data_IF_705830347164
#
_entry.id   IF_705830347164
#
_cell.length_a   1.000
_cell.length_b   1.000
_cell.length_c   1.000
_cell.angle_alpha   90.00
_cell.angle_beta   90.00
_cell.angle_gamma   90.00
#
_symmetry.space_group_name_H-M   'P 1'
#
loop_
_entity.id
_entity.type
_entity.pdbx_description
1 polymer ?
#
# COMPACT_ATOMS: atom_id res chain seq x y z
N UNK A 1 -11.73 -60.97 -14.80
CA UNK A 1 -10.58 -59.86 -15.67
C UNK A 1 -11.35 -58.93 -15.13
N UNK A 2 -10.02 -57.67 -14.37
CA UNK A 2 -10.46 -56.58 -13.79
C UNK A 2 -11.13 -55.08 -14.89
N UNK A 3 -11.90 -54.93 -14.44
CA UNK A 3 -12.66 -53.62 -14.77
C UNK A 3 -11.48 -52.45 -14.45
N UNK A 4 -11.53 -51.67 -15.94
CA UNK A 4 -10.09 -50.94 -16.02
C UNK A 4 -10.87 -49.45 -15.53
N UNK A 5 -10.63 -48.64 -14.39
CA UNK A 5 -11.40 -47.75 -14.08
C UNK A 5 -10.62 -46.41 -14.51
N UNK A 6 -11.17 -45.91 -15.46
CA UNK A 6 -10.30 -44.66 -15.99
C UNK A 6 -10.40 -43.42 -15.12
N UNK A 7 -9.97 -43.48 -13.80
CA UNK A 7 -9.79 -41.84 -12.91
C UNK A 7 -9.79 -40.82 -14.01
N UNK A 8 -10.35 -39.94 -13.45
CA UNK A 8 -10.76 -38.45 -14.39
C UNK A 8 -9.50 -37.99 -13.44
N UNK A 9 -8.46 -37.79 -14.18
CA UNK A 9 -7.11 -36.86 -13.89
C UNK A 9 -7.87 -35.44 -14.03
N UNK A 10 -8.11 -34.65 -13.18
CA UNK A 10 -8.30 -33.13 -13.22
C UNK A 10 -6.96 -32.46 -13.12
N UNK A 11 -6.39 -31.74 -14.08
CA UNK A 11 -5.79 -31.04 -14.27
C UNK A 11 -6.07 -30.21 -13.65
N UNK A 12 -5.02 -29.66 -12.88
CA UNK A 12 -4.99 -28.26 -12.02
C UNK A 12 -4.03 -27.39 -13.22
N UNK A 13 -5.09 -26.61 -13.60
CA UNK A 13 -4.82 -25.89 -14.39
C UNK A 13 -4.34 -24.47 -14.08
N UNK A 14 -3.32 -23.47 -15.07
CA UNK A 14 -2.56 -22.14 -14.11
C UNK A 14 -3.67 -21.38 -13.37
N UNK A 15 -3.30 -21.64 -12.35
CA UNK A 15 -4.74 -20.48 -10.79
C UNK A 15 -4.65 -19.45 -11.96
N UNK A 16 -5.57 -18.31 -11.74
CA UNK A 16 -5.78 -17.13 -12.69
C UNK A 16 -5.33 -16.65 -11.27
N UNK A 17 -4.50 -15.38 -11.52
CA UNK A 17 -3.91 -14.85 -10.35
C UNK A 17 -5.50 -13.76 -9.67
N UNK A 18 -5.50 -14.32 -8.33
CA UNK A 18 -6.39 -13.75 -7.37
C UNK A 18 -6.94 -12.34 -8.14
N UNK A 19 -7.80 -11.83 -8.49
CA UNK A 19 -8.16 -10.41 -9.18
C UNK A 19 -8.83 -9.66 -7.87
N UNK A 20 -8.63 -10.13 -6.69
CA UNK A 20 -9.00 -8.88 -5.59
C UNK A 20 -8.52 -9.55 -4.07
N UNK A 21 -7.78 -9.03 -3.48
CA UNK A 21 -7.21 -9.13 -2.43
C UNK A 21 -8.06 -8.25 -1.28
N UNK A 22 -9.25 -8.21 -1.02
CA UNK A 22 -10.04 -7.47 0.16
C UNK A 22 -9.69 -8.52 1.81
N UNK A 23 -9.41 -7.54 2.60
CA UNK A 23 -9.11 -8.32 3.92
C UNK A 23 -7.69 -8.19 4.61
N UNK A 24 -7.54 -8.28 5.68
CA UNK A 24 -6.25 -8.37 6.13
C UNK A 24 -4.88 -9.34 5.60
N UNK A 25 -4.69 -9.22 4.88
CA UNK A 25 -3.37 -10.25 3.91
C UNK A 25 -2.80 -10.64 5.22
N UNK A 26 -2.59 -12.31 5.52
CA UNK A 26 -1.43 -12.65 6.76
C UNK A 26 0.11 -12.21 6.39
N UNK A 27 0.19 -11.89 5.70
CA UNK A 27 1.27 -11.29 4.97
C UNK A 27 1.77 -9.65 4.72
N UNK A 28 1.06 -8.94 5.39
CA UNK A 28 1.39 -7.60 4.75
C UNK A 28 0.56 -6.49 5.52
N UNK A 29 1.45 -5.35 5.37
CA UNK A 29 1.49 -3.94 5.84
C UNK A 29 0.26 -3.09 5.20
N UNK A 30 -0.82 -3.10 5.55
CA UNK A 30 -1.95 -2.58 4.97
C UNK A 30 -1.49 -0.54 3.98
N UNK A 31 -1.12 -0.58 3.30
CA UNK A 31 -0.86 0.76 2.59
C UNK A 31 -2.37 1.49 2.11
N UNK A 32 -2.35 3.12 2.84
CA UNK A 32 -4.04 3.41 2.32
C UNK A 32 -3.55 5.04 2.34
N UNK A 33 -4.43 5.47 1.61
CA UNK A 33 -4.55 7.17 1.58
C UNK A 33 -5.80 7.46 2.96
N UNK A 34 -5.12 8.54 3.78
CA UNK A 34 -6.43 8.91 4.86
C UNK A 34 -6.53 10.35 5.13
N UNK A 35 -7.21 10.44 5.79
CA UNK A 35 -7.06 11.78 6.62
C UNK A 35 -7.10 11.48 8.36
N UNK A 36 -6.76 12.48 8.91
CA UNK A 36 -6.89 12.85 10.81
C UNK A 36 -8.13 13.71 10.84
N UNK A 37 -9.49 13.60 12.07
CA UNK A 37 -9.86 14.38 12.39
C UNK A 37 -9.91 15.46 11.75
N UNK A 38 -10.88 16.14 10.92
CA UNK A 38 -10.63 17.54 10.97
C UNK A 38 -9.99 18.42 9.92
N UNK A 39 -9.36 17.50 9.10
CA UNK A 39 -8.28 17.68 7.97
C UNK A 39 -9.31 17.78 7.00
N UNK A 40 -9.53 19.02 6.43
CA UNK A 40 -10.83 19.30 5.20
C UNK A 40 -9.97 19.02 4.09
N UNK A 41 -8.69 19.37 3.57
CA UNK A 41 -7.72 18.70 2.49
C UNK A 41 -6.63 18.12 2.71
N UNK A 42 -5.72 17.84 3.98
CA UNK A 42 -4.69 17.34 4.04
C UNK A 42 -5.18 15.60 4.01
N UNK A 43 -4.50 15.24 2.85
CA UNK A 43 -4.24 13.83 2.66
C UNK A 43 -2.46 13.29 2.97
N UNK A 44 -2.73 12.19 3.74
CA UNK A 44 -1.39 11.26 3.65
C UNK A 44 -1.26 9.87 3.33
N UNK A 45 -0.36 9.39 3.32
CA UNK A 45 -0.23 7.57 3.07
C UNK A 45 0.01 7.29 4.44
N UNK A 46 -0.10 6.24 4.52
CA UNK A 46 -0.53 5.31 6.16
C UNK A 46 0.12 3.78 5.44
N UNK A 47 0.94 3.46 6.36
CA UNK A 47 1.43 2.30 6.34
C UNK A 47 1.38 1.65 7.97
N UNK A 48 0.22 0.45 7.91
CA UNK A 48 0.12 0.10 9.50
C UNK A 48 1.54 -0.56 10.44
N UNK A 49 2.10 -0.66 10.79
CA UNK A 49 3.01 -0.89 11.50
C UNK A 49 3.58 -2.44 12.07
N UNK A 50 1.91 -3.24 12.47
CA UNK A 50 1.48 -4.34 12.71
C UNK A 50 0.35 -5.14 11.77
N UNK A 51 1.27 -6.36 11.20
CA UNK A 51 0.75 -7.13 10.61
C UNK A 51 0.06 -8.68 11.56
N UNK A 52 -1.67 -9.00 11.63
CA UNK A 52 -2.42 -8.33 10.26
C UNK A 52 -3.03 -7.14 10.91
N UNK A 53 -4.11 -6.42 10.12
CA UNK A 53 -4.98 -5.28 10.31
C UNK A 53 -5.34 -5.51 11.01
N UNK A 54 -5.64 -5.39 12.63
CA UNK A 54 -6.77 -5.08 13.43
C UNK A 54 -7.57 -3.51 14.00
N UNK A 55 -8.68 -3.34 14.23
CA UNK A 55 -9.40 -2.21 14.30
C UNK A 55 -8.36 -0.30 14.70
N UNK A 56 -7.12 -0.97 15.30
CA UNK A 56 -6.72 0.79 15.58
C UNK A 56 -5.05 0.33 15.89
N UNK A 57 -4.51 0.88 14.68
CA UNK A 57 -2.94 0.62 14.44
C UNK A 57 -2.38 1.81 14.78
N UNK A 58 -0.89 1.67 15.07
CA UNK A 58 0.15 2.83 14.69
C UNK A 58 0.61 2.70 13.30
N UNK A 59 0.70 3.75 12.79
CA UNK A 59 0.71 3.88 11.47
C UNK A 59 2.10 4.56 11.85
N UNK A 60 3.23 4.09 10.41
CA UNK A 60 4.23 5.12 9.24
C UNK A 60 3.05 6.01 8.90
N UNK A 61 3.06 7.26 9.10
CA UNK A 61 2.13 8.41 8.64
C UNK A 61 3.45 9.18 7.54
N UNK A 62 2.99 9.19 6.31
CA UNK A 62 3.59 9.96 4.99
C UNK A 62 3.17 11.57 4.96
N UNK A 63 3.81 12.92 4.94
CA UNK A 63 3.09 14.02 4.23
C UNK A 63 4.25 15.05 3.98
N UNK A 64 3.51 15.46 3.08
CA UNK A 64 4.61 16.73 2.15
C UNK A 64 4.32 17.50 3.68
N UNK A 65 6.32 17.76 3.92
CA UNK A 65 6.38 19.42 4.58
C UNK A 65 6.66 20.43 3.63
N UNK A 66 6.19 21.52 3.94
CA UNK A 66 6.32 22.74 2.89
C UNK A 66 7.40 23.80 3.74
N UNK A 67 8.23 23.22 4.74
CA UNK A 67 8.65 23.35 5.21
C UNK A 67 10.35 23.49 4.72
N UNK A 68 10.51 21.93 4.43
CA UNK A 68 11.64 21.36 3.94
C UNK A 68 11.46 21.28 2.42
N UNK A 69 10.02 21.20 2.15
CA UNK A 69 10.16 20.51 0.15
C UNK A 69 10.16 19.17 0.50
N UNK A 70 9.79 18.38 1.19
CA UNK A 70 10.01 17.06 1.33
C UNK A 70 8.81 16.23 1.45
N UNK A 71 8.92 14.83 1.63
CA UNK A 71 7.66 14.01 2.00
C UNK A 71 8.45 13.48 3.17
N UNK A 72 8.00 14.14 4.84
CA UNK A 72 8.33 13.15 5.85
C UNK A 72 7.45 11.91 6.19
N UNK A 73 8.23 11.38 6.55
CA UNK A 73 7.42 9.71 7.38
C UNK A 73 7.99 9.79 8.83
N UNK A 74 6.76 9.71 9.84
CA UNK A 74 6.76 9.57 10.98
C UNK A 74 5.74 8.61 11.40
N UNK A 75 6.25 8.16 13.03
CA UNK A 75 5.42 7.44 13.60
C UNK A 75 3.68 7.96 13.73
N UNK A 76 2.85 7.66 13.56
CA UNK A 76 1.46 8.43 13.60
C UNK A 76 0.10 7.37 14.07
N UNK A 77 -1.31 8.13 14.22
CA UNK A 77 -2.37 6.77 14.59
C UNK A 77 -2.65 6.63 13.09
N UNK A 78 -3.42 5.45 13.25
CA UNK A 78 -4.33 5.48 11.75
C UNK A 78 -5.19 6.53 11.54
N UNK A 79 -5.49 6.74 10.15
CA UNK A 79 -6.57 7.55 9.91
C UNK A 79 -7.86 7.65 10.66
N UNK A 80 -8.41 8.66 10.63
CA UNK A 80 -9.93 8.66 11.19
C UNK A 80 -10.85 8.09 10.33
N UNK A 81 -10.41 8.68 8.84
CA UNK A 81 -11.47 8.39 7.58
C UNK A 81 -10.03 7.44 6.49
N UNK A 82 -10.22 6.84 6.42
CA UNK A 82 -9.51 6.19 4.90
C UNK A 82 -10.51 6.61 3.91
N UNK A 83 -9.92 7.29 2.79
CA UNK A 83 -9.82 7.32 1.66
C UNK A 83 -9.51 6.34 0.49
N UNK A 84 -8.55 5.84 0.24
CA UNK A 84 -8.54 5.07 -0.81
C UNK A 84 -7.90 3.75 -0.04
N UNK A 85 -7.73 2.42 0.22
CA UNK A 85 -6.92 1.54 0.33
C UNK A 85 -5.96 0.92 -1.03
N UNK A 86 -4.82 0.93 -1.28
CA UNK A 86 -3.98 0.75 -2.02
C UNK A 86 -3.40 -0.18 -2.28
N UNK A 87 -2.99 -1.20 -1.28
CA UNK A 87 -2.54 -2.27 -1.27
C UNK A 87 -1.56 -2.79 -0.26
N UNK A 88 -0.97 -3.84 0.05
CA UNK A 88 -0.27 -4.45 0.90
C UNK A 88 1.05 -4.66 0.64
N UNK A 89 1.86 -3.92 1.58
CA UNK A 89 3.27 -4.20 1.70
C UNK A 89 4.28 -5.19 2.59
N UNK A 90 5.25 -5.98 2.55
CA UNK A 90 5.38 -6.79 3.23
C UNK A 90 6.27 -6.74 4.17
N UNK A 91 7.10 -5.54 3.82
CA UNK A 91 8.38 -5.41 4.75
C UNK A 91 8.19 -3.69 4.83
N UNK A 92 8.26 -3.42 6.22
CA UNK A 92 8.15 -2.20 6.58
C UNK A 92 8.94 -1.11 6.79
N UNK A 93 10.38 -2.01 6.98
CA UNK A 93 11.26 -1.33 6.89
C UNK A 93 12.25 -0.83 5.71
N UNK A 94 11.77 -1.83 4.39
CA UNK A 94 12.33 -1.72 2.82
C UNK A 94 10.99 -0.59 2.40
N UNK A 95 9.75 -0.72 3.04
CA UNK A 95 8.60 0.63 2.71
C UNK A 95 9.06 1.78 2.96
N UNK A 96 9.85 1.87 4.37
CA UNK A 96 10.65 3.19 4.94
C UNK A 96 11.64 3.78 3.93
N UNK A 97 12.46 2.68 3.78
CA UNK A 97 13.52 3.32 2.62
C UNK A 97 13.42 3.50 1.62
N UNK A 98 11.85 3.18 1.14
CA UNK A 98 11.42 3.33 -0.44
C UNK A 98 11.09 4.48 -0.73
N UNK A 99 10.50 5.17 0.62
CA UNK A 99 9.86 6.16 0.82
C UNK A 99 10.58 7.34 1.06
N UNK A 100 11.28 7.42 1.38
CA UNK A 100 12.68 7.68 2.21
C UNK A 100 13.31 8.21 0.65
N UNK A 101 14.04 7.18 -0.02
CA UNK A 101 14.40 7.69 -1.25
C UNK A 101 13.97 8.03 -2.66
N UNK A 102 12.02 7.93 -2.29
CA UNK A 102 11.75 8.42 -3.22
C UNK A 102 11.81 9.77 -3.96
N UNK A 103 11.44 9.89 -5.26
CA UNK A 103 11.87 11.48 -5.28
C UNK A 103 10.79 12.55 -5.36
N UNK A 104 10.74 13.54 -5.10
CA UNK A 104 9.92 14.35 -4.11
C UNK A 104 9.49 15.81 -5.68
N UNK A 105 8.74 15.59 -5.80
CA UNK A 105 8.04 16.16 -7.15
C UNK A 105 8.65 18.01 -6.48
N UNK A 106 9.91 18.59 -7.91
CA UNK A 106 9.84 20.06 -6.84
C UNK A 106 8.88 20.65 -8.20
N UNK A 107 8.96 21.88 -7.09
CA UNK A 107 7.71 22.87 -8.16
C UNK A 107 6.81 23.99 -7.30
N UNK A 108 6.46 24.37 -7.95
CA UNK A 108 5.08 25.64 -7.24
C UNK A 108 3.83 25.45 -7.34
N UNK A 109 3.58 24.17 -7.29
CA UNK A 109 2.52 23.28 -7.44
C UNK A 109 1.61 23.78 -5.52
N UNK A 110 0.20 23.48 -5.71
CA UNK A 110 -0.21 23.15 -4.12
C UNK A 110 0.49 21.77 -3.44
N UNK A 111 0.39 22.01 -2.59
CA UNK A 111 0.90 21.43 -1.30
C UNK A 111 -0.04 19.56 -1.64
N UNK A 112 -1.15 19.98 -1.37
CA UNK A 112 -1.86 18.42 -2.12
C UNK A 112 -1.75 17.96 -3.07
N UNK A 113 -1.15 18.81 -4.49
CA UNK A 113 -0.78 18.60 -5.77
C UNK A 113 0.44 17.59 -6.07
N UNK A 114 1.53 18.26 -4.90
CA UNK A 114 2.46 17.84 -4.82
C UNK A 114 2.55 16.71 -4.11
N UNK A 115 1.83 16.49 -3.17
CA UNK A 115 1.77 15.33 -2.06
C UNK A 115 0.97 13.92 -3.22
N UNK A 116 0.15 14.48 -3.75
CA UNK A 116 -0.79 13.66 -4.59
C UNK A 116 -0.40 12.58 -5.89
N UNK A 117 0.92 13.73 -6.32
CA UNK A 117 1.67 13.08 -7.57
C UNK A 117 2.76 12.52 -7.11
N UNK A 118 3.53 12.61 -5.87
CA UNK A 118 4.56 11.94 -5.20
C UNK A 118 3.77 10.62 -4.72
N UNK A 119 2.91 10.25 -4.03
CA UNK A 119 2.16 9.13 -3.97
C UNK A 119 1.50 8.08 -5.33
N UNK A 120 1.20 9.02 -6.07
CA UNK A 120 0.81 7.79 -7.70
C UNK A 120 2.02 7.68 -8.27
N UNK A 121 3.08 8.30 -7.97
CA UNK A 121 4.69 7.67 -8.80
C UNK A 121 5.14 6.94 -7.86
N UNK A 122 4.68 7.19 -6.71
CA UNK A 122 4.99 6.17 -5.61
C UNK A 122 4.77 4.70 -5.79
N UNK A 123 3.41 4.73 -6.04
CA UNK A 123 2.79 3.38 -6.00
C UNK A 123 2.82 2.88 -7.57
N UNK A 124 3.19 3.79 -9.02
CA UNK A 124 3.82 3.24 -9.79
C UNK A 124 4.64 2.40 -9.69
N UNK A 125 5.80 2.95 -8.97
CA UNK A 125 6.75 2.64 -8.48
C UNK A 125 6.96 0.92 -7.98
N UNK A 126 5.65 0.90 -7.37
CA UNK A 126 5.72 -0.08 -6.28
C UNK A 126 5.43 -1.21 -7.58
N UNK A 127 4.29 -0.66 -8.29
CA UNK A 127 3.62 -1.88 -9.13
C UNK A 127 4.52 -2.36 -9.91
N UNK A 128 5.85 -1.51 -10.11
CA UNK A 128 6.65 -1.68 -11.53
C UNK A 128 8.02 -3.06 -10.93
N UNK A 129 7.87 -2.27 -9.83
CA UNK A 129 9.30 -2.91 -9.20
C UNK A 129 9.42 -4.16 -8.45
N UNK A 130 8.04 -4.12 -7.42
CA UNK A 130 7.31 -4.92 -6.28
C UNK A 130 6.57 -6.09 -6.69
N UNK A 131 5.77 -5.77 -7.59
CA UNK A 131 4.33 -6.24 -7.55
C UNK A 131 4.91 -7.70 -8.09
N UNK A 132 3.76 -8.90 -6.79
CA UNK A 132 4.55 -10.00 -6.47
C UNK A 132 5.13 -10.44 -5.89
N UNK A 133 5.90 -10.12 -5.34
CA UNK A 133 7.00 -9.91 -4.09
C UNK A 133 7.06 -9.27 -3.04
N UNK A 134 7.09 -8.24 -2.64
CA UNK A 134 6.83 -7.02 -1.70
C UNK A 134 5.23 -6.52 -1.82
N UNK A 135 5.27 -6.12 -2.67
CA UNK A 135 3.97 -5.30 -3.15
C UNK A 135 2.77 -5.91 -3.58
N UNK A 136 1.95 -6.10 -3.16
CA UNK A 136 0.13 -6.03 -3.95
C UNK A 136 -1.20 -5.54 -3.83
N UNK A 137 -0.97 -4.89 -5.08
CA UNK A 137 -2.01 -4.01 -5.30
C UNK A 137 -3.96 -4.51 -5.14
N UNK A 138 -4.15 -3.68 -4.38
CA UNK A 138 -6.32 -3.74 -4.28
C UNK A 138 -6.51 -2.79 -5.20
N UNK A 139 -7.11 -3.70 -6.04
CA UNK A 139 -8.20 -3.04 -7.52
C UNK A 139 -9.30 -2.31 -7.25
#
# INVERSE_FOLDING_TARGET
>A
MSEVDTGRTSTEGPSSPATSVSGPHVNGHLVYTGKYKGDKKVQRLFIHEKSPSTKQHSCRVYSYNVANQEIDGAPGESARTTVIEHGWFRDLAIFEQICANHPTPNGQAPQDEIFSSWRDSLLTFLDTHHSGSLWTRIN
#
